data_IF_850360527006
#
_entry.id   IF_850360527006
#
_cell.length_a   1.000
_cell.length_b   1.000
_cell.length_c   1.000
_cell.angle_alpha   90.00
_cell.angle_beta   90.00
_cell.angle_gamma   90.00
#
_symmetry.space_group_name_H-M   'P 1'
#
loop_
_entity.id
_entity.type
_entity.pdbx_description
1 polymer ?
#
# COMPACT_ATOMS: atom_id res chain seq x y z
N UNK A 1 -11.52 40.44 -21.63
CA UNK A 1 -10.36 39.66 -21.83
C UNK A 1 -10.43 38.20 -21.52
N UNK A 2 -10.41 37.13 -22.20
CA UNK A 2 -10.06 35.75 -21.93
C UNK A 2 -9.75 35.33 -20.94
N UNK A 3 -9.97 34.87 -19.69
CA UNK A 3 -9.33 34.32 -18.47
C UNK A 3 -9.44 32.69 -19.24
N UNK A 4 -8.36 32.59 -19.29
CA UNK A 4 -8.15 30.59 -19.99
C UNK A 4 -8.28 30.28 -18.57
N UNK A 5 -9.40 29.42 -18.49
CA UNK A 5 -9.63 28.77 -17.27
C UNK A 5 -8.75 27.84 -16.51
N UNK A 6 -8.84 28.38 -15.76
CA UNK A 6 -7.45 27.77 -14.18
C UNK A 6 -7.75 26.52 -14.48
N UNK A 7 -6.86 25.85 -15.33
CA UNK A 7 -7.18 23.90 -14.47
C UNK A 7 -7.51 24.24 -13.36
N UNK A 8 -8.16 22.69 -13.12
CA UNK A 8 -8.69 22.38 -11.80
C UNK A 8 -7.58 21.88 -11.12
N UNK A 9 -7.56 21.96 -9.96
CA UNK A 9 -6.24 21.46 -8.75
C UNK A 9 -6.89 20.50 -7.78
N UNK A 10 -6.07 19.21 -6.98
CA UNK A 10 -6.04 18.85 -5.74
C UNK A 10 -5.59 19.09 -4.47
N UNK A 11 -5.89 19.73 -3.81
CA UNK A 11 -5.16 19.90 -2.65
C UNK A 11 -5.51 18.64 -1.60
N UNK A 12 -4.36 18.15 -1.00
CA UNK A 12 -3.82 17.08 0.03
C UNK A 12 -4.65 15.97 -0.38
N UNK A 13 -4.05 15.48 -1.83
CA UNK A 13 -4.52 14.57 -2.31
C UNK A 13 -4.09 13.00 -1.68
N UNK A 14 -4.73 12.09 -1.39
CA UNK A 14 -4.35 10.81 -0.70
C UNK A 14 -5.24 9.74 -1.14
N UNK A 15 -4.11 9.35 -2.02
CA UNK A 15 -4.92 7.28 -2.67
C UNK A 15 -4.46 6.31 -2.11
N UNK A 16 -5.90 5.44 -1.16
CA UNK A 16 -5.23 4.49 -0.58
C UNK A 16 -5.71 3.20 -1.70
N UNK A 17 -5.02 2.03 -1.55
CA UNK A 17 -5.13 0.88 -2.46
C UNK A 17 -4.94 0.13 -1.51
N UNK A 18 -6.75 -0.75 -1.19
CA UNK A 18 -7.09 -1.93 -0.43
C UNK A 18 -6.79 -3.20 -1.43
N UNK A 19 -5.99 -4.03 -1.03
CA UNK A 19 -5.54 -5.25 -1.86
C UNK A 19 -5.64 -6.60 -1.27
N UNK A 20 -6.16 -7.53 -1.43
CA UNK A 20 -6.70 -8.96 -0.89
C UNK A 20 -5.61 -9.81 -1.68
N UNK A 21 -5.00 -10.49 -1.02
CA UNK A 21 -4.23 -11.68 -1.41
C UNK A 21 -3.95 -13.27 -0.97
N UNK A 22 -5.28 -14.00 -2.30
CA UNK A 22 -5.15 -15.18 -1.26
C UNK A 22 -3.65 -15.91 -0.63
N UNK A 23 -3.67 -16.21 0.80
CA UNK A 23 -2.98 -16.72 1.23
C UNK A 23 -2.63 -18.59 1.12
N UNK A 24 -4.07 -18.74 1.60
CA UNK A 24 -4.31 -20.51 2.07
C UNK A 24 -5.70 -20.76 0.40
N UNK A 25 -5.54 -22.05 0.08
CA UNK A 25 -6.64 -22.19 -0.15
C UNK A 25 -7.06 -23.99 0.04
N UNK A 26 -8.26 -24.51 0.30
CA UNK A 26 -9.12 -25.33 0.64
C UNK A 26 -8.31 -26.57 -0.51
N UNK A 27 -7.86 -26.15 -1.01
CA UNK A 27 -7.69 -26.99 -2.28
C UNK A 27 -5.79 -27.67 -1.95
N UNK A 28 -4.61 -26.91 -1.59
CA UNK A 28 -3.43 -26.90 -1.36
C UNK A 28 -3.66 -27.96 0.16
N UNK A 29 -4.87 -28.45 0.63
CA UNK A 29 -4.57 -28.89 2.10
C UNK A 29 -4.79 -28.14 3.32
N UNK A 30 -5.05 -28.76 4.29
CA UNK A 30 -5.06 -27.90 5.70
C UNK A 30 -3.28 -27.47 5.81
N UNK A 31 -3.40 -25.91 5.93
CA UNK A 31 -2.65 -25.17 6.51
C UNK A 31 -1.63 -24.60 5.46
N UNK A 32 -1.75 -25.46 4.36
CA UNK A 32 -0.73 -25.10 3.10
C UNK A 32 -0.79 -23.72 2.30
N UNK A 33 0.56 -22.90 2.80
CA UNK A 33 0.16 -21.63 1.69
C UNK A 33 0.06 -21.76 0.17
N UNK A 34 -0.03 -21.08 -0.67
CA UNK A 34 -0.07 -20.40 -2.25
C UNK A 34 0.93 -20.39 -2.45
N UNK A 35 1.75 -21.15 -3.71
CA UNK A 35 2.95 -20.90 -4.31
C UNK A 35 3.47 -19.27 -4.13
N UNK A 36 2.14 -18.44 -4.76
CA UNK A 36 2.35 -17.55 -4.72
C UNK A 36 2.11 -16.17 -3.74
N UNK A 37 1.75 -16.91 -2.48
CA UNK A 37 0.71 -16.18 -1.15
C UNK A 37 1.82 -14.75 -1.09
N UNK A 38 2.64 -15.05 -1.54
CA UNK A 38 3.77 -13.74 -0.87
C UNK A 38 3.64 -12.70 -1.79
N UNK A 39 3.42 -12.76 -2.61
CA UNK A 39 3.56 -11.95 -4.04
C UNK A 39 3.08 -10.48 -3.79
N UNK A 40 1.79 -9.91 -3.45
CA UNK A 40 1.81 -8.87 -2.75
C UNK A 40 2.65 -7.94 -2.13
N UNK A 41 3.64 -8.98 -0.91
CA UNK A 41 4.85 -8.09 -0.85
C UNK A 41 5.76 -8.04 -1.85
N UNK A 42 5.89 -8.78 -2.19
CA UNK A 42 7.16 -8.84 -3.53
C UNK A 42 6.58 -7.42 -4.41
N UNK A 43 5.30 -7.50 -4.81
CA UNK A 43 4.74 -6.03 -5.44
C UNK A 43 5.08 -4.67 -4.60
N UNK A 44 4.80 -4.94 -3.03
CA UNK A 44 5.06 -4.00 -2.63
C UNK A 44 6.90 -3.28 -2.87
N UNK A 45 7.63 -4.11 -3.15
CA UNK A 45 9.44 -4.10 -3.07
C UNK A 45 9.51 -3.40 -4.39
N UNK A 46 8.90 -3.94 -5.32
CA UNK A 46 8.98 -3.63 -6.63
C UNK A 46 8.29 -2.23 -6.79
N UNK A 47 7.08 -1.60 -6.13
CA UNK A 47 6.82 -0.37 -5.91
C UNK A 47 7.69 0.51 -5.57
N UNK A 48 8.37 0.13 -4.73
CA UNK A 48 9.81 0.62 -3.60
C UNK A 48 10.61 0.95 -4.30
N UNK A 49 11.35 -0.47 -5.07
CA UNK A 49 12.20 0.19 -6.09
C UNK A 49 11.42 1.52 -7.47
N UNK A 50 10.93 1.45 -7.83
CA UNK A 50 10.37 2.25 -8.73
C UNK A 50 10.07 3.63 -8.82
N UNK A 51 9.67 3.96 -7.38
CA UNK A 51 9.22 5.03 -6.64
C UNK A 51 10.40 5.81 -5.92
N UNK A 52 11.74 4.80 -5.46
CA UNK A 52 12.54 5.13 -4.22
C UNK A 52 11.94 5.45 -3.32
N UNK A 53 11.53 4.52 -2.60
CA UNK A 53 10.87 4.57 -1.13
C UNK A 53 11.44 3.49 -0.69
N UNK A 54 12.90 4.21 0.55
CA UNK A 54 13.49 2.90 1.35
C UNK A 54 12.80 2.21 1.86
N UNK A 55 11.87 2.49 2.69
CA UNK A 55 10.93 1.57 3.72
C UNK A 55 10.30 0.22 3.08
N UNK A 56 9.78 0.62 1.58
CA UNK A 56 8.89 -0.53 1.07
C UNK A 56 10.28 -1.33 0.06
N UNK A 57 11.37 -0.69 -0.22
CA UNK A 57 12.79 -2.03 -0.72
C UNK A 57 13.05 -2.53 0.51
N UNK A 58 12.97 -2.14 1.31
CA UNK A 58 13.10 -2.44 2.70
C UNK A 58 12.04 -3.70 3.67
N UNK A 59 10.90 -3.86 2.75
CA UNK A 59 9.85 -3.69 3.38
C UNK A 59 9.67 -5.53 4.11
N UNK A 60 10.66 -6.37 3.34
CA UNK A 60 10.79 -7.97 3.78
C UNK A 60 11.59 -7.77 5.00
N UNK A 61 12.31 -6.70 5.75
CA UNK A 61 12.99 -7.03 6.70
C UNK A 61 11.56 -6.58 7.75
N UNK A 62 10.43 -5.84 7.65
CA UNK A 62 9.74 -5.34 8.89
C UNK A 62 8.45 -6.32 8.83
N UNK A 63 8.23 -6.87 8.28
CA UNK A 63 7.22 -8.06 8.32
C UNK A 63 7.63 -9.44 8.56
N UNK A 64 7.14 -10.19 9.71
CA UNK A 64 7.31 -11.50 10.28
C UNK A 64 7.05 -12.63 9.80
N UNK A 65 6.70 -12.71 8.08
CA UNK A 65 6.25 -14.00 7.22
C UNK A 65 7.96 -13.75 6.64
N UNK A 66 8.85 -13.30 7.10
CA UNK A 66 10.23 -13.59 5.92
C UNK A 66 11.54 -13.59 7.28
N UNK A 67 12.24 -14.34 6.67
CA UNK A 67 13.46 -14.67 7.76
C UNK A 67 14.69 -14.55 7.00
N UNK A 68 15.34 -13.99 7.70
CA UNK A 68 16.86 -13.19 6.83
C UNK A 68 17.58 -14.79 6.68
N UNK A 69 18.19 -14.96 5.95
CA UNK A 69 19.08 -16.12 5.25
C UNK A 69 20.29 -15.54 5.34
N UNK A 70 21.21 -16.06 6.23
CA UNK A 70 22.89 -15.43 6.36
C UNK A 70 23.69 -16.21 4.79
N UNK A 71 23.25 -17.31 4.51
CA UNK A 71 23.83 -17.84 3.26
C UNK A 71 24.20 -16.75 1.64
N UNK A 72 22.47 -16.31 1.88
CA UNK A 72 21.71 -15.71 0.35
C UNK A 72 22.30 -14.21 0.72
N UNK A 73 22.55 -13.89 1.95
CA UNK A 73 22.17 -12.62 2.43
C UNK A 73 20.56 -11.98 1.93
N UNK A 74 19.88 -12.46 1.90
CA UNK A 74 18.14 -12.45 1.50
C UNK A 74 17.01 -12.47 2.68
N UNK A 75 16.26 -11.63 2.85
CA UNK A 75 14.67 -12.14 3.53
C UNK A 75 14.39 -13.44 2.56
N UNK A 76 13.90 -14.48 2.86
CA UNK A 76 13.00 -15.30 2.09
C UNK A 76 11.67 -15.55 3.04
N UNK A 77 10.75 -16.10 2.22
CA UNK A 77 9.31 -16.23 2.82
C UNK A 77 9.65 -17.34 3.55
N UNK A 78 8.64 -17.25 4.91
CA UNK A 78 8.63 -18.07 5.72
C UNK A 78 7.22 -17.56 6.88
N UNK A 79 6.17 -18.58 6.08
CA UNK A 79 4.66 -17.54 7.05
C UNK A 79 4.85 -18.41 8.03
N UNK A 80 5.35 -19.20 8.53
CA UNK A 80 5.37 -20.14 10.09
C UNK A 80 5.66 -19.47 10.72
N UNK A 81 6.62 -18.34 10.30
CA UNK A 81 6.59 -17.00 11.65
C UNK A 81 5.77 -16.20 12.13
N UNK A 82 4.78 -16.34 11.45
CA UNK A 82 3.49 -15.42 11.92
C UNK A 82 3.08 -15.79 13.16
N UNK A 83 3.05 -17.23 13.08
CA UNK A 83 1.95 -17.55 14.04
C UNK A 83 3.37 -18.13 15.52
N UNK A 84 4.55 -17.88 15.04
CA UNK A 84 5.45 -18.50 16.00
C UNK A 84 5.92 -17.10 16.92
N UNK A 85 5.99 -15.88 16.41
CA UNK A 85 6.06 -14.26 16.56
C UNK A 85 5.17 -13.78 17.14
N UNK A 86 3.74 -14.15 16.84
CA UNK A 86 2.13 -14.19 17.38
C UNK A 86 2.83 -13.93 19.11
N UNK A 87 2.56 -12.87 19.72
CA UNK A 87 2.06 -12.38 21.04
C UNK A 87 1.43 -13.49 21.88
N UNK A 88 1.22 -13.83 23.33
CA UNK A 88 0.08 -14.77 23.76
C UNK A 88 -0.86 -14.10 23.58
N UNK A 89 -0.99 -12.98 23.92
CA UNK A 89 -2.67 -12.30 23.52
C UNK A 89 -3.08 -12.13 22.22
N UNK A 90 -2.39 -12.17 21.09
CA UNK A 90 -2.76 -12.57 19.61
C UNK A 90 -2.94 -14.08 19.35
N UNK A 91 -2.45 -14.98 20.20
CA UNK A 91 -2.61 -16.50 19.84
C UNK A 91 -3.95 -16.84 19.85
N UNK A 92 -4.97 -16.47 20.55
CA UNK A 92 -6.42 -16.65 20.52
C UNK A 92 -7.05 -16.11 19.17
N UNK A 93 -6.91 -15.05 18.34
CA UNK A 93 -6.91 -14.35 17.54
C UNK A 93 -6.15 -14.85 15.80
N UNK A 94 -5.37 -15.51 15.86
CA UNK A 94 -4.48 -15.69 14.89
C UNK A 94 -5.40 -16.39 13.59
N UNK A 95 -6.61 -17.01 14.00
CA UNK A 95 -7.44 -17.40 12.44
C UNK A 95 -8.26 -16.20 12.21
N UNK A 96 -8.49 -15.21 13.20
CA UNK A 96 -9.35 -14.12 12.60
C UNK A 96 -8.77 -12.90 12.11
N UNK A 97 -7.25 -12.74 13.00
CA UNK A 97 -6.57 -11.10 12.21
C UNK A 97 -5.39 -11.69 12.59
N UNK A 98 -4.39 -10.85 12.02
CA UNK A 98 -2.82 -10.70 12.58
C UNK A 98 -1.95 -9.58 12.30
N UNK A 99 -1.77 -8.81 13.19
CA UNK A 99 -0.27 -8.00 11.87
C UNK A 99 0.67 -8.33 11.85
N UNK A 100 0.95 -8.42 10.72
CA UNK A 100 2.36 -8.88 9.92
C UNK A 100 3.11 -7.95 9.85
N UNK A 101 3.36 -6.83 10.71
CA UNK A 101 4.81 -6.14 10.65
C UNK A 101 5.13 -6.53 12.14
N UNK A 102 6.39 -6.65 12.16
CA UNK A 102 7.60 -7.04 13.60
C UNK A 102 7.32 -6.15 14.29
N UNK A 103 6.87 -6.39 16.20
CA UNK A 103 6.58 -5.60 16.99
C UNK A 103 7.90 -5.46 17.06
N UNK A 104 8.79 -4.56 17.36
CA UNK A 104 9.80 -3.79 18.14
C UNK A 104 9.67 -3.37 19.59
N UNK A 105 10.26 -4.66 20.23
CA UNK A 105 10.17 -4.79 21.80
C UNK A 105 10.57 -2.94 22.40
N UNK A 106 10.99 -2.71 21.52
CA UNK A 106 11.43 -1.16 22.41
C UNK A 106 10.41 0.17 22.21
N UNK A 107 9.45 -0.09 21.48
CA UNK A 107 8.57 0.52 20.05
C UNK A 107 7.01 0.72 20.44
N UNK A 108 6.40 1.53 20.80
CA UNK A 108 4.88 1.99 20.64
C UNK A 108 4.58 2.04 19.69
N UNK A 109 5.67 1.81 18.48
CA UNK A 109 5.02 2.31 17.49
C UNK A 109 4.14 1.76 16.52
N UNK A 110 3.28 2.56 15.78
CA UNK A 110 1.78 2.48 15.06
C UNK A 110 2.17 0.66 14.14
N UNK A 111 0.68 -0.04 14.23
CA UNK A 111 0.76 -0.72 13.56
C UNK A 111 0.73 -0.82 11.92
N UNK A 112 1.64 0.40 11.18
CA UNK A 112 1.78 1.15 9.96
C UNK A 112 2.90 1.41 9.97
N UNK A 113 3.80 1.55 9.01
CA UNK A 113 4.85 1.52 8.97
C UNK A 113 4.52 2.85 7.77
N UNK A 114 5.04 3.85 8.20
CA UNK A 114 5.04 5.26 7.41
C UNK A 114 6.18 5.46 6.89
N UNK A 115 6.34 6.22 5.57
CA UNK A 115 7.69 6.39 5.11
C UNK A 115 7.26 8.09 4.25
N UNK A 116 8.35 8.75 3.42
CA UNK A 116 8.25 9.61 2.37
C UNK A 116 9.34 9.02 1.28
N UNK A 117 9.42 9.70 -0.25
CA UNK A 117 10.53 9.23 -1.32
C UNK A 117 11.53 10.16 -0.31
N UNK A 118 13.02 10.13 -0.77
CA UNK A 118 13.84 10.53 -0.72
C UNK A 118 14.29 12.02 -1.63
N UNK A 119 13.63 11.78 -2.80
CA UNK A 119 13.51 12.52 -3.63
C UNK A 119 12.37 13.47 -3.80
N UNK A 120 12.13 14.94 -3.84
CA UNK A 120 11.05 15.31 -3.99
C UNK A 120 10.89 15.74 -5.62
N UNK A 121 10.21 15.79 -5.87
CA UNK A 121 9.89 15.64 -7.98
C UNK A 121 9.03 16.93 -7.99
N UNK A 122 9.45 18.18 -8.77
CA UNK A 122 8.87 19.47 -8.67
C UNK A 122 8.39 19.89 -7.60
N UNK A 123 9.03 19.98 -6.13
CA UNK A 123 8.86 20.28 -5.07
C UNK A 123 7.69 19.62 -4.30
N UNK A 124 7.05 18.21 -4.92
CA UNK A 124 6.20 17.22 -4.48
C UNK A 124 7.10 16.42 -3.67
N UNK A 125 6.72 16.71 -2.04
CA UNK A 125 7.08 15.16 -1.57
C UNK A 125 6.27 13.96 -1.24
N UNK A 126 6.56 12.51 -2.11
CA UNK A 126 5.66 11.49 -2.03
C UNK A 126 5.69 11.07 -0.91
N UNK A 127 4.33 10.72 0.02
CA UNK A 127 4.19 10.32 1.49
C UNK A 127 3.54 9.30 1.39
N UNK A 128 3.79 8.43 2.30
CA UNK A 128 2.95 7.31 2.39
C UNK A 128 2.77 6.25 3.70
N UNK A 129 1.97 5.74 3.91
CA UNK A 129 1.62 4.46 5.05
C UNK A 129 1.41 3.30 4.78
N UNK A 130 1.64 1.87 4.92
CA UNK A 130 1.49 0.87 4.74
C UNK A 130 1.16 -0.34 5.75
N UNK A 131 0.16 -1.01 5.84
CA UNK A 131 -0.58 -1.41 6.74
C UNK A 131 -0.89 -3.09 6.41
N UNK A 132 0.26 -3.79 6.72
CA UNK A 132 0.16 -5.55 6.10
C UNK A 132 -0.64 -6.49 7.40
N UNK A 133 -1.66 -6.84 6.71
CA UNK A 133 -2.44 -7.68 7.83
C UNK A 133 -2.79 -8.87 7.03
N UNK A 134 -2.75 -10.38 7.60
CA UNK A 134 -3.39 -11.59 7.81
C UNK A 134 -4.69 -11.37 8.02
N UNK A 135 -5.73 -12.12 7.29
CA UNK A 135 -7.00 -12.15 7.73
C UNK A 135 -7.30 -13.43 7.18
N UNK A 136 -7.81 -14.28 8.50
CA UNK A 136 -8.15 -15.31 7.91
C UNK A 136 -6.80 -16.38 7.07
N UNK A 137 -7.03 -16.93 5.69
CA UNK A 137 -6.97 -17.01 4.83
C UNK A 137 -6.33 -16.37 3.29
N UNK A 138 -6.34 -15.15 3.86
CA UNK A 138 -6.05 -13.86 3.08
C UNK A 138 -4.90 -13.09 3.83
N UNK A 139 -3.98 -12.42 2.98
CA UNK A 139 -3.37 -11.36 3.09
C UNK A 139 -4.34 -9.83 2.59
N UNK A 140 -4.46 -8.96 3.27
CA UNK A 140 -4.74 -7.95 3.26
C UNK A 140 -3.71 -6.80 3.59
N UNK A 141 -3.65 -5.45 2.54
CA UNK A 141 -2.58 -4.73 2.30
C UNK A 141 -3.39 -3.65 2.31
N UNK A 142 -3.33 -2.22 3.18
CA UNK A 142 -3.53 -0.86 2.73
C UNK A 142 -2.43 0.09 3.24
N UNK A 143 -2.15 0.44 1.73
CA UNK A 143 -1.40 1.21 1.09
C UNK A 143 -1.67 2.73 0.63
N UNK A 144 -1.39 3.74 1.54
CA UNK A 144 -1.73 4.66 1.29
C UNK A 144 -0.77 5.78 0.89
N UNK A 145 -0.72 6.26 -0.42
CA UNK A 145 -0.17 7.28 -1.15
C UNK A 145 -0.27 8.73 -0.91
N UNK A 146 0.19 9.99 -1.06
CA UNK A 146 -0.35 11.20 -0.47
C UNK A 146 0.77 12.49 -1.05
N UNK A 147 -0.31 13.20 -1.31
CA UNK A 147 1.11 14.94 -1.12
C UNK A 147 0.08 15.57 -0.49
N UNK A 148 1.05 16.25 0.35
CA UNK A 148 0.77 17.46 1.40
C UNK A 148 0.70 18.93 0.26
N UNK A 149 1.18 19.29 -0.58
CA UNK A 149 0.49 19.87 -1.50
C UNK A 149 -0.71 19.96 -2.22
N UNK A 150 -0.60 21.32 -2.83
CA UNK A 150 -1.66 21.48 -4.20
C UNK A 150 -1.05 21.11 -5.17
N UNK A 151 -1.66 20.08 -6.15
CA UNK A 151 -1.16 19.37 -7.24
C UNK A 151 -1.94 19.63 -8.65
N UNK A 152 -1.58 19.62 -9.55
CA UNK A 152 -2.94 19.38 -10.80
C UNK A 152 -2.96 18.04 -11.05
N UNK A 153 -4.35 17.71 -11.75
CA UNK A 153 -4.95 16.55 -11.81
C UNK A 153 -3.67 15.57 -12.44
N UNK A 154 -3.10 15.68 -13.54
CA UNK A 154 -2.22 15.10 -14.03
C UNK A 154 -0.95 14.66 -13.31
N UNK A 155 -0.69 15.17 -11.84
CA UNK A 155 0.08 14.25 -11.32
C UNK A 155 -0.22 13.12 -9.95
N UNK A 156 -2.10 13.10 -10.04
CA UNK A 156 -2.58 12.30 -9.33
C UNK A 156 -2.07 10.97 -9.77
N UNK A 157 -2.05 10.65 -10.69
CA UNK A 157 -0.93 9.29 -11.37
C UNK A 157 -0.36 8.78 -10.89
N UNK A 158 0.77 9.60 -9.99
CA UNK A 158 1.89 9.11 -8.92
C UNK A 158 1.28 8.52 -8.11
N UNK A 159 0.24 8.50 -7.66
CA UNK A 159 -0.27 8.20 -5.99
C UNK A 159 -0.89 7.06 -6.52
N UNK A 160 -1.36 6.34 -7.89
CA UNK A 160 -1.75 4.92 -8.58
C UNK A 160 -0.79 3.91 -8.38
N UNK A 161 -0.95 2.97 -7.33
CA UNK A 161 0.45 2.06 -6.96
C UNK A 161 -0.50 0.95 -8.10
N UNK A 162 -1.36 0.62 -8.62
CA UNK A 162 -1.80 -0.50 -9.33
C UNK A 162 -1.21 -0.94 -11.15
N UNK A 163 -0.10 0.01 -10.91
CA UNK A 163 1.30 -0.09 -11.89
C UNK A 163 2.28 -1.79 -11.58
N UNK A 164 2.32 -1.69 -10.55
CA UNK A 164 2.42 -2.55 -9.73
C UNK A 164 2.09 -3.47 -9.19
N UNK A 165 1.37 -3.00 -8.22
CA UNK A 165 0.49 -4.32 -7.12
C UNK A 165 -0.97 -4.86 -7.35
N UNK A 166 -0.81 -5.87 -8.20
CA UNK A 166 -2.39 -6.77 -8.37
C UNK A 166 -2.73 -7.55 -7.64
N UNK A 167 -3.58 -7.68 -6.75
CA UNK A 167 -3.74 -8.84 -5.37
C UNK A 167 -4.75 -9.88 -6.33
N UNK A 168 -4.61 -11.20 -6.20
CA UNK A 168 -5.33 -12.06 -6.96
C UNK A 168 -7.13 -12.04 -6.48
N UNK A 169 -7.47 -12.05 -5.06
CA UNK A 169 -8.60 -11.69 -4.64
C UNK A 169 -9.18 -10.77 -5.50
N UNK A 170 -8.92 -9.45 -5.16
CA UNK A 170 -9.36 -8.08 -5.56
C UNK A 170 -8.92 -6.99 -4.99
N UNK A 171 -8.90 -5.89 -5.47
CA UNK A 171 -8.69 -4.75 -5.22
C UNK A 171 -9.42 -3.46 -4.95
N UNK A 172 -9.00 -2.36 -4.11
CA UNK A 172 -10.43 -1.11 -4.23
C UNK A 172 -9.41 -0.22 -4.06
N UNK A 173 -9.54 1.25 -4.76
CA UNK A 173 -9.15 2.72 -5.11
C UNK A 173 -9.59 3.57 -3.75
N UNK A 174 -9.36 4.20 -2.87
CA UNK A 174 -10.14 5.26 -2.49
C UNK A 174 -9.36 6.85 -2.19
N UNK A 175 -10.20 7.42 -3.35
CA UNK A 175 -9.20 8.80 -3.29
C UNK A 175 -9.97 9.99 -2.33
N UNK A 176 -8.85 10.67 -1.57
CA UNK A 176 -9.40 11.19 -0.73
C UNK A 176 -8.70 13.07 -1.46
N UNK A 177 -9.46 13.70 -1.62
CA UNK A 177 -8.50 15.55 -2.56
C UNK A 177 -9.89 16.27 -1.99
N UNK A 178 -9.04 17.03 -1.85
CA UNK A 178 -10.12 18.71 -1.32
C UNK A 178 -9.72 19.71 -3.06
N UNK A 179 -11.39 19.47 -3.79
CA UNK A 179 -11.02 20.62 -5.06
C UNK A 179 -10.26 22.30 -4.66
N UNK A 180 -9.57 22.65 -5.59
CA UNK A 180 -9.42 24.18 -5.31
C UNK A 180 -10.12 25.03 -6.61
N UNK A 181 -10.51 26.10 -5.97
CA UNK A 181 -11.65 27.10 -7.06
C UNK A 181 -12.37 26.31 -7.80
N UNK A 182 -13.60 25.16 -7.54
CA UNK A 182 -14.34 23.93 -8.22
C UNK A 182 -15.49 24.35 -7.33
N UNK A 183 -16.41 25.43 -7.84
CA UNK A 183 -18.02 25.26 -7.28
C UNK A 183 -18.34 23.68 -6.96
N UNK A 184 -19.42 23.91 -6.38
CA UNK A 184 -20.14 22.97 -5.71
C UNK A 184 -20.79 22.04 -6.89
N UNK A 185 -21.34 22.68 -7.82
CA UNK A 185 -22.36 22.33 -8.91
C UNK A 185 -21.19 21.60 -9.97
N UNK A 186 -19.85 21.23 -9.39
CA UNK A 186 -18.86 20.63 -10.98
C UNK A 186 -18.41 19.89 -10.23
N UNK A 187 -18.53 19.55 -8.86
CA UNK A 187 -17.66 18.07 -7.84
C UNK A 187 -17.72 17.15 -8.78
N UNK A 188 -18.93 16.92 -9.47
CA UNK A 188 -19.03 15.52 -10.24
C UNK A 188 -18.05 15.31 -11.35
N UNK A 189 -18.47 16.33 -12.19
CA UNK A 189 -16.73 16.45 -12.85
C UNK A 189 -15.49 16.50 -12.48
N UNK A 190 -15.39 17.47 -11.70
CA UNK A 190 -14.41 17.70 -10.74
C UNK A 190 -13.84 15.67 -10.18
N UNK A 191 -14.76 15.33 -10.00
CA UNK A 191 -14.41 13.27 -9.35
C UNK A 191 -13.88 12.77 -10.38
N UNK A 192 -15.04 12.78 -11.70
CA UNK A 192 -14.32 11.93 -12.75
C UNK A 192 -13.58 12.34 -13.84
N UNK A 193 -12.51 13.73 -13.37
CA UNK A 193 -11.29 14.14 -13.59
C UNK A 193 -10.35 13.61 -12.93
N UNK A 194 -10.51 13.45 -11.63
CA UNK A 194 -9.80 13.01 -11.29
C UNK A 194 -9.83 11.39 -10.95
N UNK A 195 -10.93 10.92 -11.46
CA UNK A 195 -10.32 9.22 -11.91
C UNK A 195 -9.51 8.83 -13.02
N UNK A 196 -10.09 10.04 -14.02
CA UNK A 196 -9.55 9.64 -15.32
C UNK A 196 -7.77 10.25 -15.26
N UNK A 197 -7.61 10.51 -14.53
CA UNK A 197 -6.34 11.24 -13.70
C UNK A 197 -5.31 9.74 -13.06
N UNK A 198 -5.84 9.14 -12.92
CA UNK A 198 -5.28 8.22 -12.10
C UNK A 198 -5.58 6.87 -12.82
N UNK A 199 -6.29 6.47 -13.29
CA UNK A 199 -6.53 5.30 -13.85
C UNK A 199 -6.74 5.30 -15.66
N UNK A 200 -5.70 4.99 -16.39
CA UNK A 200 -5.73 4.91 -17.73
C UNK A 200 -6.87 4.17 -17.88
N UNK A 201 -7.83 4.48 -19.02
CA UNK A 201 -8.57 3.60 -19.74
C UNK A 201 -7.48 2.71 -20.18
N UNK A 202 -7.97 1.03 -20.48
CA UNK A 202 -7.24 -0.13 -20.78
C UNK A 202 -8.36 -0.28 -21.80
#
# INVERSE_FOLDING_TARGET
MNQTPTPWKAHNPSLTLYAFQLRQDITKGKQQVMDNANQLWEQCVALGEQRNIQLLKSLKKQLRCYTYDPKDSQYQYNPSNEDQEATPEEKPYLDDWLELVRKDPQSDQARQLRFHSESDTNGLRLMGEISPLRIHDTYALDVTLRYRETVELAQLSQLNPTDQIQASIGQTLLLFVKPVNVEESAYQDFANHCVAALVKET
#
